data_IF_743087818245
#
_entry.id   IF_743087818245
#
_cell.length_a   1.000
_cell.length_b   1.000
_cell.length_c   1.000
_cell.angle_alpha   90.00
_cell.angle_beta   90.00
_cell.angle_gamma   90.00
#
_symmetry.space_group_name_H-M   'P 1'
#
loop_
_entity.id
_entity.type
_entity.pdbx_description
1 polymer ?
#
# COMPACT_ATOMS: atom_id res chain seq x y z
N UNK A 1 -17.87 -1.75 1.81
CA UNK A 1 -16.41 -2.41 1.70
C UNK A 1 -15.83 -3.05 2.98
N UNK A 2 -16.31 -4.05 3.26
CA UNK A 2 -15.58 -4.74 4.24
C UNK A 2 -14.46 -5.72 3.92
N UNK A 3 -14.32 -6.08 2.35
CA UNK A 3 -13.35 -7.11 2.25
C UNK A 3 -12.34 -6.73 0.74
N UNK A 4 -11.33 -6.78 1.16
CA UNK A 4 -10.18 -6.46 0.09
C UNK A 4 -9.70 -7.17 -1.22
N UNK A 5 -9.87 -6.72 -2.09
CA UNK A 5 -9.47 -7.74 -3.79
C UNK A 5 -8.05 -8.17 -3.29
N UNK A 6 -8.05 -9.55 -2.38
CA UNK A 6 -7.05 -10.33 -2.12
C UNK A 6 -6.31 -10.73 -3.36
N UNK A 7 -7.47 -11.51 -4.14
CA UNK A 7 -6.64 -12.06 -5.36
C UNK A 7 -5.68 -10.88 -6.31
N UNK A 8 -6.42 -9.94 -6.84
CA UNK A 8 -5.75 -9.02 -7.45
C UNK A 8 -4.92 -8.38 -7.24
N UNK A 9 -4.53 -8.49 -5.90
CA UNK A 9 -3.71 -7.79 -4.27
C UNK A 9 -2.15 -8.50 -4.97
N UNK A 10 -2.53 -9.67 -4.85
CA UNK A 10 -2.04 -10.66 -4.92
C UNK A 10 -0.73 -11.07 -6.12
N UNK A 11 -1.33 -11.33 -6.93
CA UNK A 11 -1.51 -11.26 -8.72
C UNK A 11 -0.26 -9.98 -8.86
N UNK A 12 -0.60 -8.30 -8.89
CA UNK A 12 0.16 -7.53 -8.33
C UNK A 12 1.58 -7.54 -7.49
N UNK A 13 1.33 -8.14 -6.36
CA UNK A 13 2.94 -8.25 -5.61
C UNK A 13 3.52 -9.17 -6.40
N UNK A 14 3.11 -10.35 -6.85
CA UNK A 14 3.70 -11.47 -7.80
C UNK A 14 4.01 -11.12 -8.58
N UNK A 15 3.50 -9.70 -9.51
CA UNK A 15 4.61 -9.36 -11.02
C UNK A 15 5.41 -8.29 -10.72
N UNK A 16 5.14 -7.50 -9.26
CA UNK A 16 5.91 -6.31 -9.25
C UNK A 16 7.27 -6.25 -8.97
N UNK A 17 7.62 -7.53 -8.62
CA UNK A 17 9.22 -8.21 -8.04
C UNK A 17 9.37 -6.65 -7.31
N UNK A 18 8.65 -6.37 -6.38
CA UNK A 18 8.78 -5.40 -4.81
C UNK A 18 9.50 -5.77 -3.88
N UNK A 19 9.94 -5.09 -2.88
CA UNK A 19 10.11 -5.69 -1.86
C UNK A 19 8.73 -5.37 -1.07
N UNK A 20 8.22 -6.41 -0.61
CA UNK A 20 7.29 -6.49 0.26
C UNK A 20 7.05 -6.23 2.16
N UNK A 21 6.60 -5.64 2.03
CA UNK A 21 6.63 -5.77 3.44
C UNK A 21 4.86 -5.91 3.99
N UNK A 22 4.45 -6.86 5.02
CA UNK A 22 3.47 -7.42 5.74
C UNK A 22 3.30 -6.35 6.75
N UNK A 23 2.41 -5.94 7.10
CA UNK A 23 2.04 -4.75 8.27
C UNK A 23 0.95 -5.68 8.83
N UNK A 24 1.79 -6.20 10.84
CA UNK A 24 0.66 -7.00 11.43
C UNK A 24 -0.23 -6.19 12.10
N UNK A 25 -1.50 -6.53 11.43
CA UNK A 25 -2.85 -6.00 11.92
C UNK A 25 -3.74 -6.94 12.60
N UNK A 26 -3.81 -6.87 13.69
CA UNK A 26 -5.35 -7.78 14.57
C UNK A 26 -6.43 -7.96 13.66
N UNK A 27 -6.64 -8.69 13.10
CA UNK A 27 -7.65 -9.12 11.99
C UNK A 27 -7.85 -8.92 10.46
N UNK A 28 -6.87 -8.46 9.87
CA UNK A 28 -6.48 -9.14 8.61
C UNK A 28 -6.57 -10.39 8.38
N UNK A 29 -7.92 -11.18 7.22
CA UNK A 29 -7.66 -12.00 6.73
C UNK A 29 -5.93 -12.23 6.26
N UNK A 30 -5.47 -13.78 6.17
CA UNK A 30 -4.30 -14.10 6.06
C UNK A 30 -4.43 -13.75 4.36
N UNK A 31 -4.11 -12.81 3.90
CA UNK A 31 -3.40 -12.74 2.31
C UNK A 31 -2.15 -13.55 2.52
N UNK A 32 -2.25 -14.58 2.10
CA UNK A 32 -0.94 -15.55 2.03
C UNK A 32 0.04 -14.78 0.87
N UNK A 33 0.55 -14.24 0.78
CA UNK A 33 1.66 -13.43 0.11
C UNK A 33 3.07 -14.09 0.36
N UNK A 34 4.36 -14.06 -0.30
CA UNK A 34 5.84 -14.20 0.00
C UNK A 34 6.08 -12.93 0.44
N UNK A 35 6.64 -12.75 1.81
CA UNK A 35 7.41 -11.56 2.31
C UNK A 35 8.53 -11.54 2.76
N UNK A 36 9.11 -10.51 2.74
CA UNK A 36 11.00 -10.34 2.76
C UNK A 36 10.67 -9.80 3.85
N UNK A 37 9.64 -8.92 4.72
CA UNK A 37 10.66 -9.04 6.03
C UNK A 37 8.49 -8.05 6.48
N UNK A 38 8.42 -8.68 7.80
CA UNK A 38 7.54 -8.69 8.82
C UNK A 38 7.58 -7.64 9.91
N UNK A 39 7.03 -6.11 9.75
CA UNK A 39 7.46 -5.05 10.70
C UNK A 39 5.63 -4.50 10.84
N UNK A 40 5.65 -3.90 12.44
CA UNK A 40 4.84 -3.03 12.34
C UNK A 40 4.74 -1.84 11.70
N UNK A 41 3.50 -1.49 11.14
CA UNK A 41 3.08 -0.54 10.15
C UNK A 41 4.08 1.40 10.73
N UNK A 42 3.88 1.36 11.96
CA UNK A 42 4.50 2.73 12.64
C UNK A 42 6.59 2.35 12.34
N UNK A 43 6.56 0.77 12.56
CA UNK A 43 8.31 0.66 12.66
C UNK A 43 8.56 1.10 11.04
N UNK A 44 7.98 0.41 10.12
CA UNK A 44 8.43 0.56 8.72
C UNK A 44 8.42 1.91 8.29
N UNK A 45 7.77 2.74 8.80
CA UNK A 45 7.52 4.43 8.78
C UNK A 45 8.51 5.02 9.40
N UNK A 46 8.97 4.42 10.74
CA UNK A 46 10.30 5.41 11.62
C UNK A 46 11.45 4.87 10.50
N UNK A 47 11.52 3.30 9.62
CA UNK A 47 12.50 3.16 8.68
C UNK A 47 12.88 3.84 7.71
N UNK A 48 11.78 3.86 7.45
CA UNK A 48 11.79 4.84 6.01
C UNK A 48 12.46 6.24 6.17
N UNK A 49 12.02 7.19 7.02
CA UNK A 49 11.78 8.49 7.65
C UNK A 49 13.22 8.68 8.16
N UNK A 50 13.33 8.15 8.96
CA UNK A 50 15.10 7.91 9.67
C UNK A 50 16.17 7.58 8.30
N UNK A 51 15.96 6.95 7.34
CA UNK A 51 16.90 6.25 6.43
C UNK A 51 17.95 5.37 7.32
N UNK A 52 16.86 4.37 7.87
CA UNK A 52 17.64 3.71 8.87
C UNK A 52 17.87 2.09 7.45
N UNK A 53 17.03 2.13 6.35
CA UNK A 53 17.31 1.13 5.56
C UNK A 53 17.54 1.48 4.56
N UNK A 54 17.61 0.75 3.12
CA UNK A 54 17.02 0.56 1.33
C UNK A 54 16.55 2.04 1.17
N UNK A 55 16.64 2.72 0.47
CA UNK A 55 15.51 4.04 -0.52
C UNK A 55 15.24 3.35 -1.45
N UNK A 56 13.54 4.00 -1.59
CA UNK A 56 12.69 2.98 -1.92
C UNK A 56 12.44 4.60 -2.85
N UNK A 57 12.04 4.93 -4.06
CA UNK A 57 12.07 5.44 -5.63
C UNK A 57 10.36 5.80 -5.61
N UNK A 58 9.87 4.49 -5.20
CA UNK A 58 8.47 4.18 -5.10
C UNK A 58 8.15 3.25 -3.94
N UNK A 59 6.88 3.84 -2.88
CA UNK A 59 6.17 3.16 -1.76
C UNK A 59 4.72 2.98 -2.42
N UNK A 60 4.34 1.22 -2.30
CA UNK A 60 3.32 1.44 -2.63
C UNK A 60 2.29 1.14 -1.17
N UNK A 61 0.83 1.50 -0.86
CA UNK A 61 0.07 1.56 0.15
C UNK A 61 -0.74 0.59 -0.18
N UNK A 62 -1.16 -0.42 0.30
CA UNK A 62 -2.35 -1.21 0.26
C UNK A 62 -3.10 -1.94 1.32
N UNK A 63 -4.35 -1.98 1.49
CA UNK A 63 -5.03 -2.27 2.36
C UNK A 63 -4.51 -1.81 3.78
N UNK A 64 -4.25 -1.17 4.01
CA UNK A 64 -4.09 -0.01 5.30
C UNK A 64 -5.58 0.86 5.87
N UNK A 65 -6.25 0.98 6.75
CA UNK A 65 -7.43 1.77 7.28
C UNK A 65 -7.10 3.13 6.96
N UNK A 66 -8.10 3.72 6.63
CA UNK A 66 -7.89 5.39 5.66
C UNK A 66 -7.60 5.88 6.87
N UNK A 67 -7.92 6.36 8.36
CA UNK A 67 -7.08 6.58 8.90
C UNK A 67 -5.88 6.64 10.09
N UNK A 68 -5.55 5.41 9.50
CA UNK A 68 -4.08 4.98 10.28
C UNK A 68 -3.19 5.60 8.68
N UNK A 69 -3.36 5.15 7.65
CA UNK A 69 -2.53 5.29 6.07
C UNK A 69 -2.48 7.03 5.99
N UNK A 70 -3.64 7.55 6.60
CA UNK A 70 -3.72 9.32 6.52
C UNK A 70 -2.36 9.98 7.43
N UNK A 71 -2.50 9.35 8.55
CA UNK A 71 -0.92 9.44 9.25
C UNK A 71 0.06 9.34 9.32
N UNK A 72 0.67 7.85 8.40
CA UNK A 72 1.40 7.33 7.86
C UNK A 72 1.96 8.19 6.69
N UNK A 73 1.29 8.32 5.86
CA UNK A 73 1.26 9.46 4.50
C UNK A 73 1.47 10.89 4.89
N UNK A 74 1.37 11.41 5.96
CA UNK A 74 1.76 12.73 6.45
C UNK A 74 2.44 12.83 6.75
N UNK A 75 4.24 11.69 7.56
CA UNK A 75 4.45 11.49 8.17
C UNK A 75 5.72 11.46 7.16
N UNK A 76 5.07 10.25 6.17
CA UNK A 76 6.27 10.43 4.96
C UNK A 76 6.55 11.65 4.09
N UNK A 77 5.59 12.22 3.82
CA UNK A 77 5.28 13.31 2.89
C UNK A 77 6.33 14.38 3.48
N UNK A 78 6.29 14.81 5.49
CA UNK A 78 7.33 15.42 5.94
C UNK A 78 8.63 15.43 5.86
N UNK A 79 8.75 14.20 6.18
CA UNK A 79 10.20 13.99 5.87
C UNK A 79 10.81 13.40 4.08
N UNK A 80 10.22 13.55 3.60
CA UNK A 80 10.32 13.48 2.22
C UNK A 80 10.77 12.61 1.69
N UNK A 81 10.42 11.51 1.56
CA UNK A 81 10.58 10.07 1.36
C UNK A 81 10.10 9.65 0.24
N UNK A 82 10.69 9.88 -0.90
CA UNK A 82 10.00 9.21 -2.09
C UNK A 82 8.75 9.56 -2.95
N UNK A 83 8.28 8.73 -3.53
CA UNK A 83 7.26 8.94 -4.36
C UNK A 83 5.95 7.71 -3.57
N UNK A 84 4.90 8.36 -3.16
CA UNK A 84 4.10 7.44 -2.19
C UNK A 84 2.71 7.55 -2.99
N UNK A 85 2.11 6.37 -3.52
CA UNK A 85 1.38 5.60 -4.16
C UNK A 85 0.35 4.61 -3.33
N UNK A 86 -1.05 5.13 -3.18
CA UNK A 86 -2.36 4.48 -2.67
C UNK A 86 -2.63 3.39 -3.51
N UNK A 87 -3.53 2.19 -3.18
CA UNK A 87 -3.99 1.57 -4.19
C UNK A 87 -5.09 1.36 -3.28
N UNK A 88 -5.70 2.06 -2.12
CA UNK A 88 -6.99 2.25 -1.18
C UNK A 88 -8.27 2.69 -2.14
N UNK A 89 -8.81 1.87 -2.34
CA UNK A 89 -10.51 2.51 -2.67
C UNK A 89 -11.05 3.81 -2.23
N UNK A 90 -10.27 4.42 -0.84
CA UNK A 90 -10.52 5.96 -0.60
C UNK A 90 -9.37 6.75 -1.08
N UNK A 91 -9.70 7.94 -1.44
CA UNK A 91 -9.08 9.07 -1.88
C UNK A 91 -7.69 9.60 -0.56
N UNK A 92 -6.95 9.57 -0.74
CA UNK A 92 -5.51 10.02 0.01
C UNK A 92 -4.77 11.32 -0.28
N UNK A 93 -5.18 12.40 0.23
CA UNK A 93 -4.63 13.63 -0.37
C UNK A 93 -2.68 13.65 0.36
N UNK A 94 -2.74 12.84 0.85
CA UNK A 94 -1.29 12.99 1.07
C UNK A 94 -0.30 11.88 0.35
N UNK A 95 -0.84 10.99 -0.32
CA UNK A 95 -0.33 10.54 -1.12
C UNK A 95 0.18 11.50 -2.64
N UNK A 96 0.99 10.83 -3.28
CA UNK A 96 1.44 11.54 -4.47
C UNK A 96 0.39 10.81 -5.35
N UNK A 97 0.19 9.67 -5.43
CA UNK A 97 -1.24 9.36 -6.51
C UNK A 97 -1.91 8.47 -5.36
N UNK A 98 -3.06 8.91 -5.89
CA UNK A 98 -4.05 7.66 -5.14
C UNK A 98 -5.55 8.10 -5.97
N UNK A 99 -6.36 6.62 -6.33
CA UNK A 99 -7.68 7.17 -6.23
C UNK A 99 -8.27 7.80 -6.19
N UNK A 100 -9.75 8.31 -7.20
CA UNK A 100 -10.57 8.60 -6.46
C UNK A 100 -11.40 7.86 -5.29
N UNK A 101 -12.44 8.45 -4.26
CA UNK A 101 -13.36 7.89 -3.89
C UNK A 101 -14.09 6.45 -4.41
N UNK A 102 -14.03 5.47 -4.33
CA UNK A 102 -14.73 4.30 -4.62
C UNK A 102 -16.20 3.79 -3.91
N UNK A 103 -17.53 4.03 -4.32
CA UNK A 103 -18.24 3.69 -3.68
C UNK A 103 -18.50 2.01 -3.86
N UNK A 104 -18.53 1.18 -4.97
CA UNK A 104 -18.57 0.00 -5.34
C UNK A 104 -17.22 -0.93 -5.42
N UNK A 105 -17.26 -1.80 -5.21
CA UNK A 105 -15.78 -2.98 -5.29
C UNK A 105 -15.31 -3.24 -6.54
N UNK A 106 -16.75 -3.12 -7.50
CA UNK A 106 -16.12 -3.64 -8.86
C UNK A 106 -15.32 -2.56 -9.83
N UNK A 107 -15.47 -1.00 -9.30
CA UNK A 107 -14.58 0.01 -9.96
C UNK A 107 -13.66 -0.47 -9.12
N UNK A 108 -13.52 -0.60 -7.78
CA UNK A 108 -11.83 -0.93 -7.39
C UNK A 108 -11.22 -1.81 -8.09
N UNK A 109 -11.62 -3.23 -8.30
CA UNK A 109 -11.47 -4.23 -8.83
C UNK A 109 -10.95 -3.58 -10.11
N UNK A 110 -11.75 -3.55 -11.54
CA UNK A 110 -11.22 -2.86 -12.69
C UNK A 110 -10.16 -1.63 -12.53
N UNK A 111 -9.95 -0.78 -12.01
CA UNK A 111 -8.86 -0.53 -11.55
C UNK A 111 -7.26 -1.08 -11.06
N UNK A 112 -7.77 -2.19 -10.06
CA UNK A 112 -6.71 -2.88 -10.25
C UNK A 112 -6.07 -3.66 -11.30
N UNK A 113 -7.30 -3.83 -11.74
CA UNK A 113 -6.87 -4.59 -13.00
C UNK A 113 -5.57 -4.22 -14.30
N UNK A 114 -6.03 -2.58 -13.89
CA UNK A 114 -5.56 -1.92 -15.47
C UNK A 114 -4.10 -1.62 -14.88
N UNK A 115 -3.91 -1.62 -13.62
CA UNK A 115 -2.47 -1.94 -12.76
C UNK A 115 -2.45 -3.44 -13.35
N UNK A 116 -2.67 -3.99 -12.92
CA UNK A 116 -2.30 -5.56 -13.17
C UNK A 116 -1.82 -5.65 -14.77
N UNK A 117 -2.73 -5.44 -15.52
CA UNK A 117 -2.05 -5.18 -17.37
C UNK A 117 -0.96 -4.52 -17.50
N UNK A 118 -0.48 -3.50 -16.64
CA UNK A 118 0.24 -2.40 -17.25
C UNK A 118 1.80 -3.18 -16.44
N UNK A 119 1.45 -4.33 -15.58
CA UNK A 119 2.68 -4.73 -14.67
C UNK A 119 3.54 -5.52 -15.74
N UNK A 120 4.81 -5.23 -16.22
CA UNK A 120 5.94 -5.74 -16.93
C UNK A 120 6.68 -6.67 -16.79
#
# INVERSE_FOLDING_TARGET
MNRYPEDILKEIIERSNATVFKTESAGAEEINVETDARFGLMEIVDRLCNGMEEEYDFIVLAGVPYHIETRVLSGLRSYGVGTVITLNWRHQQYADFSYRNMTNLEDWKKELKEVLNNLR
#
